data_IF_703428944616
#
_entry.id   IF_703428944616
#
_cell.length_a   1.000
_cell.length_b   1.000
_cell.length_c   1.000
_cell.angle_alpha   90.00
_cell.angle_beta   90.00
_cell.angle_gamma   90.00
#
_symmetry.space_group_name_H-M   'P 1'
#
loop_
_entity.id
_entity.type
_entity.pdbx_description
1 polymer ?
#
# COMPACT_ATOMS: atom_id res chain seq x y z
N UNK A 1 61.16 33.79 2.43
CA UNK A 1 61.28 32.57 1.99
C UNK A 1 59.89 31.89 2.62
N UNK A 2 58.75 32.28 2.77
CA UNK A 2 57.84 31.76 3.50
C UNK A 2 56.71 30.46 2.83
N UNK A 3 57.01 29.40 3.47
CA UNK A 3 56.55 28.46 3.20
C UNK A 3 55.04 28.37 3.73
N UNK A 4 54.14 27.90 2.63
CA UNK A 4 52.79 28.07 2.80
C UNK A 4 52.53 26.42 2.95
N UNK A 5 51.78 25.99 4.13
CA UNK A 5 51.27 25.08 4.67
C UNK A 5 50.04 25.03 3.20
N UNK A 6 49.85 24.01 2.40
CA UNK A 6 48.24 23.92 1.85
C UNK A 6 47.75 22.60 2.62
N UNK A 7 46.94 23.22 3.81
CA UNK A 7 45.79 21.81 4.14
C UNK A 7 44.64 21.46 3.70
N UNK A 8 44.85 20.53 2.72
CA UNK A 8 43.77 19.62 2.11
C UNK A 8 42.40 19.00 3.17
N UNK A 9 41.75 19.79 3.62
CA UNK A 9 40.39 19.24 4.06
C UNK A 9 39.80 18.40 3.46
N UNK A 10 39.54 16.87 3.43
CA UNK A 10 38.97 15.87 2.59
C UNK A 10 37.86 16.04 3.90
N UNK A 11 36.61 16.43 3.08
CA UNK A 11 35.70 16.31 3.59
C UNK A 11 35.62 14.84 3.10
N UNK A 12 35.27 13.81 4.23
CA UNK A 12 34.47 12.69 4.50
C UNK A 12 33.38 12.56 3.99
N UNK A 13 32.67 12.94 3.06
CA UNK A 13 31.14 12.51 2.62
C UNK A 13 30.53 11.12 3.67
N UNK A 14 30.40 11.28 4.75
CA UNK A 14 29.50 9.88 5.37
C UNK A 14 28.04 9.94 4.29
N UNK A 15 28.12 9.27 3.81
CA UNK A 15 26.64 8.37 2.88
C UNK A 15 26.56 7.95 4.23
N UNK A 16 25.53 8.94 5.24
CA UNK A 16 24.40 8.02 6.19
C UNK A 16 22.98 7.11 5.67
N UNK A 17 23.61 6.08 5.54
CA UNK A 17 22.46 4.91 5.14
C UNK A 17 21.53 5.58 6.67
N UNK A 18 20.26 5.60 6.28
CA UNK A 18 19.34 6.16 7.73
C UNK A 18 19.30 4.52 8.15
N UNK A 19 19.54 4.32 9.95
CA UNK A 19 18.98 3.19 10.19
C UNK A 19 17.65 3.13 9.92
N UNK A 20 17.63 1.31 9.84
CA UNK A 20 16.00 1.18 9.39
C UNK A 20 15.35 1.09 11.01
N UNK A 21 13.97 1.07 11.02
CA UNK A 21 13.41 0.73 12.18
C UNK A 21 13.01 -0.65 12.34
N UNK A 22 12.86 -1.06 12.76
CA UNK A 22 12.26 -2.82 13.59
C UNK A 22 10.72 -2.34 13.19
N UNK A 23 10.43 -3.87 12.45
CA UNK A 23 9.35 -3.64 12.41
C UNK A 23 8.26 -3.72 13.27
N UNK A 24 7.14 -3.11 14.01
CA UNK A 24 6.26 -2.75 14.98
C UNK A 24 5.69 -4.27 15.22
N UNK A 25 5.67 -4.83 16.64
CA UNK A 25 4.76 -5.56 16.48
C UNK A 25 3.42 -4.99 17.04
N UNK A 26 2.36 -6.22 16.70
CA UNK A 26 0.97 -5.53 16.98
C UNK A 26 0.26 -6.22 17.81
N UNK A 27 -0.30 -5.10 18.38
CA UNK A 27 -1.56 -5.52 19.70
C UNK A 27 -2.45 -6.42 19.64
N UNK A 28 -2.91 -6.65 20.29
CA UNK A 28 -4.52 -7.74 20.42
C UNK A 28 -5.52 -6.48 20.01
N UNK A 29 -5.35 -5.54 21.40
CA UNK A 29 -6.48 -4.58 20.68
C UNK A 29 -6.84 -3.81 19.52
N UNK A 30 -7.65 -3.02 19.41
CA UNK A 30 -8.11 -2.27 18.22
C UNK A 30 -9.57 -2.10 18.25
N UNK A 31 -9.89 -0.58 17.55
CA UNK A 31 -10.65 -0.04 17.60
C UNK A 31 -11.65 -0.23 16.31
N UNK A 32 -12.50 -0.14 15.98
CA UNK A 32 -13.45 -0.03 14.85
C UNK A 32 -14.28 1.01 14.63
N UNK A 33 -14.22 1.52 13.46
CA UNK A 33 -15.37 2.96 13.12
C UNK A 33 -16.09 1.95 11.79
N UNK A 34 -17.34 2.31 11.28
CA UNK A 34 -18.02 2.09 10.71
C UNK A 34 -17.85 3.37 9.29
N UNK A 35 -17.82 3.01 8.04
CA UNK A 35 -17.33 3.75 7.10
C UNK A 35 -18.29 3.94 6.13
N UNK A 36 -18.89 5.52 5.73
CA UNK A 36 -19.94 5.39 4.69
C UNK A 36 -19.40 5.10 3.26
N UNK A 37 -19.20 3.76 3.17
CA UNK A 37 -18.27 3.06 1.73
C UNK A 37 -18.41 1.94 1.55
N UNK A 38 -18.95 1.78 0.22
CA UNK A 38 -19.04 -0.11 0.14
C UNK A 38 -17.34 -0.04 -0.75
N UNK A 39 -17.99 -1.45 0.06
CA UNK A 39 -16.56 -2.70 -0.50
C UNK A 39 -15.31 -1.63 -0.65
N UNK A 40 -15.01 -1.73 0.67
CA UNK A 40 -13.35 -1.07 0.79
C UNK A 40 -12.16 -1.99 0.29
N UNK A 41 -11.48 -1.72 -0.51
CA UNK A 41 -10.71 -2.49 -1.07
C UNK A 41 -9.19 -1.96 -1.11
N UNK A 42 -9.01 -0.96 -0.96
CA UNK A 42 -7.47 -0.22 -0.52
C UNK A 42 -7.89 0.92 0.19
N UNK A 43 -6.42 1.21 0.79
CA UNK A 43 -6.32 2.23 1.90
C UNK A 43 -4.99 2.83 1.49
N UNK A 44 -4.84 4.02 1.70
CA UNK A 44 -3.38 4.75 2.06
C UNK A 44 -3.23 6.20 2.43
N UNK A 45 -2.33 6.47 3.23
CA UNK A 45 -1.92 7.85 3.97
C UNK A 45 -2.56 8.95 2.81
N UNK A 46 -3.30 10.11 2.79
CA UNK A 46 -3.15 11.37 1.95
C UNK A 46 -1.38 11.62 2.11
N UNK A 47 -0.97 12.77 1.64
CA UNK A 47 -0.33 13.24 1.62
C UNK A 47 0.57 14.09 2.45
N UNK A 48 -0.59 14.47 3.52
CA UNK A 48 -0.14 15.54 4.46
C UNK A 48 0.03 14.64 5.81
N UNK A 49 -0.91 13.04 5.37
CA UNK A 49 -0.95 12.14 6.69
C UNK A 49 -2.60 12.46 7.44
N UNK A 50 -2.96 13.48 7.36
CA UNK A 50 -4.53 13.96 8.25
C UNK A 50 -5.55 12.83 7.62
N UNK A 51 -5.58 12.46 6.62
CA UNK A 51 -6.58 11.56 6.54
C UNK A 51 -6.29 10.43 5.94
N UNK A 52 -7.28 8.77 5.62
CA UNK A 52 -6.97 8.13 4.86
C UNK A 52 -7.44 8.39 3.28
N UNK A 53 -7.40 7.78 2.42
CA UNK A 53 -7.82 7.53 0.85
C UNK A 53 -8.32 6.17 0.89
N UNK A 54 -9.26 5.91 0.45
CA UNK A 54 -10.06 4.79 -0.04
C UNK A 54 -10.04 4.80 -1.42
N UNK A 55 -10.44 3.39 -1.55
CA UNK A 55 -10.80 2.93 -2.86
C UNK A 55 -11.64 1.79 -2.62
N UNK A 56 -13.00 1.68 -3.76
CA UNK A 56 -13.48 0.14 -3.71
C UNK A 56 -14.13 0.30 -5.10
N UNK A 57 -14.53 -1.41 -5.07
CA UNK A 57 -15.39 -2.18 -6.29
C UNK A 57 -16.19 -1.19 -6.85
N UNK A 58 -17.60 -0.30 -6.30
CA UNK A 58 -18.06 0.32 -6.80
C UNK A 58 -17.46 1.89 -7.96
N UNK A 59 -15.67 1.68 -7.77
CA UNK A 59 -15.55 2.60 -8.43
C UNK A 59 -15.43 4.19 -7.88
N UNK A 60 -15.41 4.07 -6.67
CA UNK A 60 -15.02 5.24 -5.56
C UNK A 60 -13.63 5.62 -5.54
N UNK A 61 -13.27 6.95 -4.92
CA UNK A 61 -12.62 6.90 -3.94
C UNK A 61 -12.87 8.27 -3.19
N UNK A 62 -12.56 8.07 -1.67
CA UNK A 62 -13.01 8.61 -0.48
C UNK A 62 -11.56 9.28 0.10
N UNK A 63 -11.91 10.13 1.23
CA UNK A 63 -10.81 10.37 1.98
C UNK A 63 -11.62 10.06 3.02
N UNK A 64 -11.16 9.50 3.68
CA UNK A 64 -11.79 9.03 5.21
C UNK A 64 -11.03 9.24 6.35
N UNK A 65 -11.70 9.99 7.54
CA UNK A 65 -10.89 10.58 8.67
C UNK A 65 -10.69 9.53 9.61
N UNK A 66 -9.46 9.60 10.73
CA UNK A 66 -9.22 8.85 11.79
C UNK A 66 -10.44 8.31 12.14
N UNK A 67 -11.79 8.83 12.49
CA UNK A 67 -13.26 8.48 12.72
C UNK A 67 -14.38 7.35 12.24
N UNK A 68 -13.66 6.72 10.81
CA UNK A 68 -14.58 6.70 10.03
C UNK A 68 -15.47 7.67 9.20
N UNK A 69 -15.43 8.93 9.52
CA UNK A 69 -16.14 9.55 8.50
C UNK A 69 -15.68 10.11 6.95
N UNK A 70 -15.81 9.68 5.80
CA UNK A 70 -15.80 9.73 4.40
C UNK A 70 -16.90 11.07 3.90
N UNK A 71 -15.39 11.40 2.95
CA UNK A 71 -16.12 12.32 2.02
C UNK A 71 -15.68 11.89 0.60
N UNK A 72 -16.63 12.06 -0.36
CA UNK A 72 -16.45 12.00 -1.84
C UNK A 72 -15.31 12.88 -2.42
N UNK A 73 -13.98 12.01 -3.03
CA UNK A 73 -13.35 12.63 -4.10
C UNK A 73 -13.27 12.51 -4.78
N UNK A 74 -13.82 11.55 -5.84
CA UNK A 74 -13.63 11.12 -7.16
C UNK A 74 -14.64 9.37 -7.19
N UNK A 75 -15.25 9.83 -8.35
CA UNK A 75 -15.94 8.28 -8.78
C UNK A 75 -15.84 8.05 -10.31
N UNK A 76 -15.96 6.78 -11.15
CA UNK A 76 -15.51 6.52 -12.14
C UNK A 76 -16.33 5.48 -12.55
N UNK A 77 -16.72 4.23 -11.75
CA UNK A 77 -17.07 3.22 -11.90
C UNK A 77 -16.85 1.86 -12.48
N UNK A 78 -15.32 2.43 -11.82
CA UNK A 78 -14.10 1.16 -12.67
C UNK A 78 -14.06 0.67 -11.12
N UNK A 79 -13.58 -0.72 -11.42
CA UNK A 79 -13.63 -1.55 -10.48
C UNK A 79 -11.71 -1.63 -9.67
N UNK A 80 -12.02 -1.15 -8.56
CA UNK A 80 -10.95 -0.50 -7.63
C UNK A 80 -10.46 -1.38 -6.79
N UNK A 81 -9.26 -2.15 -6.76
CA UNK A 81 -8.80 -3.18 -6.02
C UNK A 81 -7.68 -2.56 -5.21
N UNK A 82 -6.90 -1.31 -5.70
CA UNK A 82 -5.94 -1.21 -4.69
C UNK A 82 -5.73 0.84 -4.71
N UNK A 83 -5.34 1.36 -3.94
CA UNK A 83 -5.38 2.74 -3.86
C UNK A 83 -3.59 2.83 -3.46
N UNK A 84 -2.79 3.35 -3.95
CA UNK A 84 -1.45 3.82 -2.87
C UNK A 84 -1.38 5.67 -3.43
N UNK A 85 -0.23 6.45 -2.96
CA UNK A 85 -0.04 7.10 -3.41
C UNK A 85 1.48 7.93 -3.50
N UNK A 86 1.78 8.96 -4.74
CA UNK A 86 2.93 9.38 -4.98
C UNK A 86 3.30 10.39 -3.71
N UNK A 87 4.32 10.07 -2.90
CA UNK A 87 4.11 10.71 -1.55
C UNK A 87 5.02 12.34 -2.24
N UNK A 88 6.13 12.04 -3.19
CA UNK A 88 7.11 13.33 -4.21
C UNK A 88 5.71 14.51 -4.74
N UNK A 89 4.45 13.98 -5.12
CA UNK A 89 3.69 15.07 -5.93
C UNK A 89 2.27 14.79 -5.42
N UNK A 90 2.32 13.71 -4.86
CA UNK A 90 0.45 13.51 -4.61
C UNK A 90 -0.54 12.93 -5.70
N UNK A 91 0.15 12.77 -6.27
CA UNK A 91 -0.57 11.31 -7.48
C UNK A 91 -0.99 10.34 -6.71
N UNK A 92 -2.25 9.87 -7.06
CA UNK A 92 -2.85 8.67 -6.55
C UNK A 92 -2.88 7.46 -7.90
N UNK A 93 -2.36 6.50 -7.18
CA UNK A 93 -2.20 5.74 -8.14
C UNK A 93 -3.37 4.28 -7.79
N UNK A 94 -4.05 3.72 -8.90
CA UNK A 94 -5.27 3.06 -8.30
C UNK A 94 -4.90 1.61 -9.03
N UNK A 95 -4.94 0.38 -8.95
CA UNK A 95 -5.27 -1.18 -9.21
C UNK A 95 -7.15 -1.01 -10.15
N UNK A 96 -6.87 -1.41 -10.99
CA UNK A 96 -8.21 -1.85 -11.68
C UNK A 96 -8.16 -3.06 -12.39
N UNK A 97 -9.28 -3.62 -11.69
CA UNK A 97 -9.08 -5.54 -11.78
C UNK A 97 -10.00 -5.58 -12.94
N UNK A 98 -11.32 -5.78 -13.14
CA UNK A 98 -11.88 -5.30 -14.53
C UNK A 98 -11.09 -5.36 -15.83
N UNK A 99 -9.97 -4.42 -15.77
CA UNK A 99 -9.18 -4.39 -17.04
C UNK A 99 -7.33 -4.98 -16.91
N UNK A 100 -7.22 -5.25 -15.71
CA UNK A 100 -6.06 -5.58 -15.37
C UNK A 100 -5.16 -4.02 -15.42
N UNK A 101 -5.45 -2.74 -14.57
CA UNK A 101 -4.57 -1.38 -15.60
C UNK A 101 -4.38 -0.79 -13.95
N UNK A 102 -3.05 -0.37 -14.15
CA UNK A 102 -2.93 0.79 -13.25
C UNK A 102 -3.00 2.05 -13.91
N UNK A 103 -3.62 3.04 -13.13
CA UNK A 103 -4.45 4.30 -13.63
C UNK A 103 -3.35 5.09 -12.18
N UNK A 104 -3.94 6.59 -13.00
CA UNK A 104 -3.32 7.65 -12.30
C UNK A 104 -4.33 8.93 -12.08
N UNK A 105 -4.82 9.17 -10.81
CA UNK A 105 -5.37 10.25 -10.54
C UNK A 105 -4.12 11.54 -10.39
N UNK A 106 -4.34 12.42 -11.32
CA UNK A 106 -3.06 13.74 -10.85
C UNK A 106 -3.60 14.21 -9.89
N UNK A 107 -2.74 14.79 -8.56
CA UNK A 107 -2.64 15.84 -7.49
C UNK A 107 -3.66 16.90 -7.64
N UNK A 108 -3.40 17.72 -8.92
CA UNK A 108 -4.02 18.92 -9.22
C UNK A 108 -5.29 19.07 -9.60
N UNK A 109 -5.81 17.92 -9.77
CA UNK A 109 -7.49 17.73 -10.33
C UNK A 109 -8.30 16.75 -9.66
N UNK A 110 -7.91 15.90 -9.36
CA UNK A 110 -8.34 14.56 -9.16
C UNK A 110 -9.60 14.17 -9.80
N UNK A 111 -9.78 15.01 -11.08
CA UNK A 111 -10.79 14.87 -11.48
C UNK A 111 -10.98 13.87 -13.21
N UNK A 112 -9.86 13.68 -13.44
CA UNK A 112 -9.34 12.93 -14.78
C UNK A 112 -8.25 11.75 -14.52
N UNK A 113 -9.37 10.95 -14.27
CA UNK A 113 -7.97 8.96 -14.45
C UNK A 113 -7.57 8.85 -15.67
N UNK A 114 -6.48 9.08 -16.03
CA UNK A 114 -4.92 8.47 -16.93
C UNK A 114 -4.52 7.20 -16.89
N UNK A 115 -4.73 6.00 -17.96
CA UNK A 115 -4.15 4.82 -17.69
C UNK A 115 -2.74 5.26 -17.74
N UNK A 116 -1.89 4.30 -17.01
CA UNK A 116 -0.34 4.59 -16.90
C UNK A 116 -0.15 3.14 -17.71
N UNK A 117 -0.28 1.97 -17.60
CA UNK A 117 -0.01 0.54 -18.00
C UNK A 117 -0.94 -0.41 -17.29
N UNK A 118 -0.72 -1.38 -18.68
CA UNK A 118 -1.29 -2.80 -18.67
C UNK A 118 -0.55 -3.39 -17.60
N UNK A 119 -0.93 -4.29 -16.58
CA UNK A 119 -0.55 -5.59 -16.12
C UNK A 119 -0.48 -6.67 -17.05
N UNK A 120 0.48 -6.72 -17.75
CA UNK A 120 0.21 -7.77 -18.63
C UNK A 120 0.06 -9.37 -18.11
N UNK A 121 1.18 -9.30 -16.81
CA UNK A 121 1.30 -10.66 -16.45
C UNK A 121 -0.13 -11.00 -15.60
N UNK A 122 -0.75 -10.21 -15.25
CA UNK A 122 -1.91 -10.66 -14.81
C UNK A 122 -3.17 -10.74 -15.81
N UNK A 123 -2.72 -10.26 -16.73
CA UNK A 123 -3.76 -10.80 -17.88
C UNK A 123 -4.59 -12.39 -18.19
N UNK A 124 -3.82 -13.19 -17.46
CA UNK A 124 -4.45 -14.48 -17.72
C UNK A 124 -5.50 -15.10 -16.83
N UNK A 125 -5.27 -14.11 -15.29
CA UNK A 125 -6.54 -14.52 -14.45
C UNK A 125 -7.76 -13.74 -14.55
N UNK A 126 -8.09 -12.52 -15.32
CA UNK A 126 -9.17 -12.01 -15.37
C UNK A 126 -9.61 -11.00 -14.26
N UNK A 127 -10.79 -11.86 -13.88
CA UNK A 127 -11.36 -11.29 -12.41
C UNK A 127 -10.80 -11.90 -11.27
N UNK A 128 -9.50 -12.11 -11.20
CA UNK A 128 -9.09 -12.69 -9.91
C UNK A 128 -7.63 -12.14 -10.35
N UNK A 129 -7.25 -11.34 -10.42
CA UNK A 129 -5.78 -10.83 -11.18
C UNK A 129 -5.23 -9.63 -10.32
N UNK A 130 -5.37 -8.87 -10.68
CA UNK A 130 -4.63 -7.62 -9.51
C UNK A 130 -5.76 -6.98 -8.62
N UNK A 131 -5.08 -6.87 -7.14
CA UNK A 131 -5.55 -6.30 -5.99
C UNK A 131 -5.42 -5.53 -5.37
N UNK A 132 -4.09 -4.99 -5.60
CA UNK A 132 -3.22 -4.41 -4.99
C UNK A 132 -2.41 -3.77 -5.80
N UNK A 133 -2.37 -1.93 -5.48
CA UNK A 133 -1.24 -1.24 -5.67
C UNK A 133 -0.24 -0.75 -4.74
N UNK A 134 0.90 -0.55 -4.70
CA UNK A 134 1.46 0.13 -3.47
C UNK A 134 3.02 0.59 -3.95
N UNK A 135 2.72 2.09 -4.11
CA UNK A 135 3.63 2.90 -4.19
C UNK A 135 5.67 2.61 -3.51
N UNK A 136 6.62 2.43 -4.18
CA UNK A 136 7.75 1.78 -3.47
C UNK A 136 8.58 3.07 -3.12
N UNK A 137 9.72 3.15 -3.86
CA UNK A 137 10.76 4.32 -4.32
C UNK A 137 11.24 4.63 -5.67
N UNK A 138 11.29 5.55 -6.27
CA UNK A 138 11.93 6.00 -6.89
C UNK A 138 11.25 5.85 -8.48
N UNK A 139 9.77 6.19 -7.99
CA UNK A 139 8.38 5.81 -9.49
C UNK A 139 8.70 4.19 -10.14
N UNK A 140 9.21 3.39 -8.93
CA UNK A 140 8.15 2.00 -8.47
C UNK A 140 7.11 2.03 -8.10
N UNK A 141 6.45 1.50 -8.81
CA UNK A 141 4.86 0.38 -7.57
C UNK A 141 4.89 -1.20 -7.46
N UNK A 142 4.55 -1.71 -6.56
CA UNK A 142 4.41 -3.30 -6.64
C UNK A 142 2.73 -3.51 -7.23
N UNK A 143 2.86 -4.31 -7.75
CA UNK A 143 1.17 -4.98 -7.96
C UNK A 143 1.08 -6.09 -7.19
N UNK A 144 0.04 -6.45 -6.52
CA UNK A 144 -0.53 -7.83 -6.26
C UNK A 144 -1.62 -8.66 -6.63
N UNK A 145 -1.65 -9.76 -6.79
CA UNK A 145 -2.88 -10.53 -7.24
C UNK A 145 -3.25 -11.43 -6.05
N UNK A 146 -4.55 -11.44 -6.46
CA UNK A 146 -5.42 -12.62 -6.04
C UNK A 146 -4.99 -13.88 -5.96
N UNK A 147 -5.10 -14.42 -7.08
CA UNK A 147 -4.49 -15.84 -7.37
C UNK A 147 -2.88 -15.91 -7.40
N UNK A 148 -2.75 -16.94 -6.71
CA UNK A 148 -1.24 -17.35 -6.60
C UNK A 148 -0.78 -16.87 -5.95
N UNK A 149 -0.65 -15.45 -5.33
CA UNK A 149 0.02 -14.72 -4.48
C UNK A 149 1.24 -14.16 -4.84
N UNK A 150 0.92 -13.38 -6.42
CA UNK A 150 2.20 -12.77 -7.35
C UNK A 150 2.09 -11.54 -6.64
N UNK A 151 3.96 -10.92 -6.95
CA UNK A 151 3.90 -9.26 -6.42
C UNK A 151 5.09 -8.79 -7.44
N UNK A 152 4.88 -7.79 -8.54
CA UNK A 152 5.33 -7.41 -9.43
C UNK A 152 5.88 -6.29 -9.31
N UNK A 153 7.20 -5.67 -9.77
CA UNK A 153 7.85 -4.50 -9.14
C UNK A 153 7.15 -3.84 -10.79
N UNK A 154 6.60 -2.84 -10.52
CA UNK A 154 6.68 -1.85 -12.03
C UNK A 154 7.23 -0.44 -11.81
N UNK A 155 8.16 -0.27 -12.66
CA UNK A 155 7.74 1.20 -12.98
C UNK A 155 6.92 2.15 -14.02
N UNK A 156 6.80 3.18 -13.08
CA UNK A 156 5.31 3.87 -13.11
C UNK A 156 5.12 4.06 -14.73
N UNK A 157 5.85 4.09 -15.60
CA UNK A 157 6.06 3.70 -17.28
C UNK A 157 5.71 2.43 -17.46
N UNK A 158 5.38 1.34 -16.93
CA UNK A 158 4.62 0.28 -17.24
C UNK A 158 5.91 -0.71 -17.57
N UNK A 159 7.34 -0.42 -17.38
CA UNK A 159 7.97 -1.65 -17.62
C UNK A 159 8.45 -2.35 -16.68
N UNK A 160 8.36 -4.10 -16.46
CA UNK A 160 8.22 -4.91 -15.03
C UNK A 160 9.90 -4.70 -15.26
N UNK A 161 10.17 -4.94 -13.39
CA UNK A 161 11.27 -5.18 -12.86
C UNK A 161 11.94 -6.37 -11.98
N UNK A 162 10.88 -6.75 -11.75
CA UNK A 162 10.64 -8.21 -11.25
C UNK A 162 9.05 -8.50 -10.92
N UNK A 163 9.29 -10.02 -10.68
CA UNK A 163 8.39 -11.21 -10.45
C UNK A 163 8.46 -11.46 -9.50
N UNK A 164 8.14 -11.31 -8.12
CA UNK A 164 7.84 -12.51 -7.23
C UNK A 164 7.25 -13.53 -6.64
N UNK A 165 7.12 -14.57 -6.43
CA UNK A 165 5.94 -15.20 -5.82
C UNK A 165 6.18 -15.48 -4.09
N UNK A 166 5.23 -15.11 -3.19
CA UNK A 166 4.82 -15.09 -1.64
C UNK A 166 4.30 -16.39 -1.54
N UNK A 167 3.40 -17.03 -2.41
CA UNK A 167 2.82 -18.26 -2.20
C UNK A 167 3.55 -19.70 -1.46
N UNK A 168 4.54 -19.34 -0.71
CA UNK A 168 5.41 -20.25 0.06
C UNK A 168 4.83 -19.74 1.60
N UNK A 169 4.01 -18.96 1.80
CA UNK A 169 3.25 -17.93 2.69
C UNK A 169 1.90 -17.92 2.74
N UNK A 170 1.69 -17.33 1.56
CA UNK A 170 0.50 -16.38 1.31
C UNK A 170 -0.51 -17.21 0.12
N UNK A 171 -1.69 -17.46 0.25
CA UNK A 171 -2.64 -17.92 -1.19
C UNK A 171 -2.96 -16.87 -2.02
N UNK A 172 -3.07 -15.43 -1.44
CA UNK A 172 -3.68 -14.25 -2.37
C UNK A 172 -2.89 -13.22 -1.54
N UNK A 173 -2.63 -12.03 -2.41
CA UNK A 173 -2.50 -10.89 -1.98
C UNK A 173 -3.83 -9.95 -1.96
N UNK A 174 -4.55 -9.68 -1.07
CA UNK A 174 -5.81 -8.72 -0.88
C UNK A 174 -5.11 -7.26 -1.09
N UNK A 175 -4.40 -7.00 -0.50
CA UNK A 175 -4.05 -5.77 0.22
C UNK A 175 -2.16 -5.61 0.57
N UNK A 176 -1.83 -4.70 0.09
CA UNK A 176 -0.37 -4.24 -0.08
C UNK A 176 -0.04 -3.02 0.81
N UNK A 177 1.10 -3.06 1.92
CA UNK A 177 1.33 -1.61 2.37
C UNK A 177 2.84 -1.90 2.48
N UNK A 178 3.54 -0.51 2.06
CA UNK A 178 5.18 -0.05 2.16
C UNK A 178 5.33 0.77 2.91
N UNK A 179 6.10 -0.36 4.55
CA UNK A 179 6.72 0.73 5.17
C UNK A 179 8.38 0.82 5.24
N UNK A 180 8.09 2.07 4.63
CA UNK A 180 9.52 2.95 4.58
C UNK A 180 10.03 3.02 5.44
N UNK A 181 9.74 3.08 6.65
CA UNK A 181 10.93 3.22 8.02
C UNK A 181 11.46 1.49 8.74
N UNK A 182 11.12 0.37 8.08
CA UNK A 182 11.07 -0.76 8.35
C UNK A 182 11.44 -1.26 7.10
N UNK A 183 11.18 -0.89 6.10
CA UNK A 183 11.40 -1.22 4.38
C UNK A 183 11.36 -2.65 4.24
N UNK A 184 9.82 -2.63 4.47
CA UNK A 184 9.26 -4.30 4.75
C UNK A 184 7.70 -3.66 4.03
N UNK A 185 7.16 -4.47 3.07
CA UNK A 185 5.65 -4.62 2.65
C UNK A 185 4.69 -5.35 3.79
N UNK A 186 3.51 -4.69 4.27
CA UNK A 186 2.70 -5.79 4.92
C UNK A 186 2.06 -6.51 3.85
N UNK A 187 1.06 -7.70 3.42
CA UNK A 187 0.24 -8.24 3.10
C UNK A 187 -0.72 -8.65 3.59
N UNK A 188 -1.65 -8.18 3.33
CA UNK A 188 -3.15 -9.28 3.67
C UNK A 188 -3.34 -10.36 2.65
N UNK A 189 -3.40 -11.37 3.31
CA UNK A 189 -4.40 -12.91 2.49
C UNK A 189 -6.06 -12.79 3.82
N UNK A 190 -6.91 -12.38 2.76
CA UNK A 190 -7.84 -12.27 3.06
C UNK A 190 -8.42 -13.82 3.67
N UNK A 191 -8.17 -14.52 2.36
CA UNK A 191 -8.61 -16.34 3.09
C UNK A 191 -7.89 -16.96 3.67
N UNK A 192 -6.61 -16.59 4.02
CA UNK A 192 -6.19 -16.80 5.54
C UNK A 192 -6.37 -16.47 6.97
N UNK A 193 -7.20 -14.86 6.91
CA UNK A 193 -7.39 -14.14 7.45
C UNK A 193 -6.13 -14.04 8.49
N UNK A 194 -4.84 -13.73 7.40
CA UNK A 194 -3.63 -13.26 8.18
C UNK A 194 -3.03 -12.10 7.28
N UNK A 195 -2.19 -11.36 8.16
CA UNK A 195 -1.40 -10.51 7.62
C UNK A 195 0.05 -10.83 7.86
N UNK A 196 0.93 -10.73 6.74
CA UNK A 196 1.81 -10.85 6.54
C UNK A 196 2.87 -10.05 6.27
N UNK A 197 4.46 -9.55 7.07
CA UNK A 197 5.10 -8.90 6.70
C UNK A 197 6.55 -9.81 6.34
N UNK A 198 6.88 -8.52 5.44
CA UNK A 198 7.97 -9.76 4.34
C UNK A 198 9.19 -8.30 3.93
N UNK A 199 9.94 -8.65 3.84
CA UNK A 199 11.24 -8.15 2.77
C UNK A 199 10.37 -7.27 1.43
N UNK A 200 11.38 -6.83 1.11
CA UNK A 200 10.73 -5.95 -0.73
C UNK A 200 10.82 -7.08 -1.04
N UNK A 201 11.63 -7.83 -1.06
CA UNK A 201 12.83 -9.31 -2.22
C UNK A 201 11.46 -10.79 -2.02
N UNK A 202 10.22 -10.35 -0.95
CA UNK A 202 9.46 -11.47 -0.54
C UNK A 202 9.63 -12.68 -0.11
N UNK A 203 10.93 -11.84 1.39
CA UNK A 203 10.93 -13.23 2.22
C UNK A 203 10.36 -12.58 3.70
N UNK A 204 9.34 -13.98 4.13
CA UNK A 204 8.59 -13.79 5.25
C UNK A 204 9.43 -13.27 6.60
N UNK A 205 9.04 -12.43 7.40
CA UNK A 205 9.97 -11.79 8.17
C UNK A 205 8.60 -11.97 9.74
N UNK A 206 7.44 -11.59 9.71
CA UNK A 206 6.86 -12.05 10.85
C UNK A 206 4.85 -12.52 9.95
N UNK A 207 4.36 -12.70 10.89
CA UNK A 207 2.60 -12.82 10.21
C UNK A 207 2.03 -12.76 11.60
N UNK A 208 0.51 -12.25 11.59
CA UNK A 208 -0.99 -11.80 12.19
C UNK A 208 -1.80 -12.53 12.42
N UNK A 209 -2.18 -13.46 13.06
CA UNK A 209 -3.34 -13.65 12.88
C UNK A 209 -4.50 -12.98 13.27
N UNK A 210 -5.90 -12.51 11.99
CA UNK A 210 -6.87 -11.49 12.17
C UNK A 210 -8.36 -12.36 12.06
N UNK A 211 -8.45 -13.10 12.48
CA UNK A 211 -9.76 -13.90 12.18
C UNK A 211 -11.33 -13.23 12.43
N UNK A 212 -10.98 -11.72 13.16
CA UNK A 212 -11.96 -11.51 13.57
C UNK A 212 -12.28 -9.82 12.63
N UNK A 213 -11.72 -10.47 11.47
CA UNK A 213 -11.37 -9.18 10.10
C UNK A 213 -12.27 -10.24 9.11
N UNK A 214 -13.47 -9.90 8.70
CA UNK A 214 -13.72 -10.63 7.50
C UNK A 214 -13.24 -9.69 6.36
N UNK A 215 -12.88 -10.27 5.04
CA UNK A 215 -12.58 -10.11 3.76
C UNK A 215 -11.14 -8.38 4.20
N UNK A 216 -10.49 -9.11 5.03
CA UNK A 216 -9.25 -8.17 5.51
C UNK A 216 -8.39 -7.29 3.75
N UNK A 217 -9.33 -6.49 2.59
CA UNK A 217 -9.02 -6.51 1.65
C UNK A 217 -8.24 -4.98 1.38
N UNK A 218 -7.85 -3.90 2.69
CA UNK A 218 -7.22 -2.92 2.52
C UNK A 218 -6.43 -2.82 3.62
N UNK A 219 -4.90 -2.32 3.35
CA UNK A 219 -3.84 -1.92 4.74
C UNK A 219 -3.39 -0.38 4.51
N UNK A 220 -2.88 0.15 5.34
CA UNK A 220 -1.97 1.33 5.54
C UNK A 220 -1.58 1.52 6.96
N UNK A 221 -0.14 1.46 7.02
CA UNK A 221 0.85 1.27 8.03
C UNK A 221 0.81 2.94 8.11
N UNK A 222 0.40 3.02 9.99
CA UNK A 222 0.70 4.46 10.23
C UNK A 222 1.68 5.25 11.57
N UNK A 223 2.96 5.18 10.92
CA UNK A 223 3.99 5.15 11.95
C UNK A 223 3.80 6.36 13.15
N UNK A 224 2.89 6.97 12.36
CA UNK A 224 2.84 8.90 13.27
C UNK A 224 1.88 7.96 14.59
N UNK A 225 0.56 7.31 14.24
CA UNK A 225 -0.05 7.33 14.42
C UNK A 225 0.28 6.05 15.26
N UNK A 226 0.89 4.81 15.48
CA UNK A 226 1.71 3.90 16.11
C UNK A 226 0.62 3.00 15.55
N UNK A 227 0.10 2.66 14.58
CA UNK A 227 -1.05 1.26 14.30
C UNK A 227 -0.69 1.00 12.60
N UNK A 228 -1.41 -0.08 12.43
CA UNK A 228 -2.23 -0.69 11.15
C UNK A 228 -3.42 0.00 11.15
N UNK A 229 -3.94 0.59 10.20
CA UNK A 229 -5.36 0.65 9.73
C UNK A 229 -5.77 -0.83 9.05
N UNK A 230 -7.10 -1.03 8.68
CA UNK A 230 -7.15 -2.53 8.00
C UNK A 230 -8.51 -2.08 7.41
N UNK A 231 -8.82 -2.20 6.37
CA UNK A 231 -10.22 -2.07 6.23
C UNK A 231 -10.74 -3.45 5.80
N UNK A 232 -11.93 -3.93 5.62
CA UNK A 232 -12.93 -4.91 5.40
C UNK A 232 -13.71 -4.40 4.36
N UNK A 233 -14.31 -5.59 3.63
CA UNK A 233 -15.35 -5.53 2.62
C UNK A 233 -16.00 -6.36 3.26
N UNK A 234 -17.29 -5.59 4.08
CA UNK A 234 -17.93 -6.56 4.73
C UNK A 234 -19.26 -5.85 3.88
N UNK A 235 -20.72 -6.24 4.49
CA UNK A 235 -21.65 -5.44 4.25
C UNK A 235 -21.81 -4.25 4.50
N UNK A 236 -21.31 -4.23 5.74
CA UNK A 236 -21.29 -3.04 6.12
C UNK A 236 -19.66 -2.67 6.59
N UNK A 237 -19.30 -1.70 5.49
CA UNK A 237 -17.66 -1.39 5.59
C UNK A 237 -17.04 -0.86 6.88
N UNK A 238 -15.95 -1.69 7.33
CA UNK A 238 -15.44 -1.27 8.49
C UNK A 238 -14.39 -1.24 8.48
N UNK A 239 -13.68 -0.22 9.39
CA UNK A 239 -12.37 0.73 9.59
C UNK A 239 -11.57 0.31 10.64
N UNK A 240 -10.18 -0.99 10.82
CA UNK A 240 -9.97 -1.33 12.07
C UNK A 240 -8.34 -0.47 12.24
N UNK A 241 -8.76 -0.35 13.38
CA UNK A 241 -7.34 0.59 13.93
C UNK A 241 -7.03 -0.41 15.05
N UNK A 242 -5.38 -1.09 14.29
CA UNK A 242 -4.55 -1.86 15.71
C UNK A 242 -3.06 -1.36 15.86
N UNK A 243 -3.58 -1.10 17.48
CA UNK A 243 -2.26 -0.47 17.98
C UNK A 243 -0.80 -1.25 17.84
N UNK A 244 0.19 -0.76 17.44
CA UNK A 244 1.93 -1.08 17.79
C UNK A 244 2.00 -1.22 19.01
N UNK A 245 2.55 -2.64 19.34
CA UNK A 245 3.63 -2.28 20.62
C UNK A 245 4.57 -0.98 20.79
N UNK A 246 4.37 -0.59 21.59
CA UNK A 246 5.72 0.47 22.39
C UNK A 246 6.99 0.08 21.73
N UNK A 247 7.40 0.42 20.82
CA UNK A 247 9.06 0.44 19.95
C UNK A 247 10.07 1.35 21.43
#
# INVERSE_FOLDING_TARGET
>A
MVNKFLVLLSALLISGCAEKLPVPQLRENYMVYEVDMAELSGLCLNKDKTALLACGDTGTVKSISFTGEAEDLWASGADMEGITLNPSNGDIYLAIEGTQEIHRLPATTYNQQVLMFDVNDASAFKNSGIEAVEYYKKNIVFVGSQKGANLWQYKINGTLVSSISLSDFASEIAALCYDEASDCLWVADSKLAKIFVCTVDGQLIDSYDFPFIENAEALCVDRDRKCLWIGSDEAATKLYKVDFDSI
#
